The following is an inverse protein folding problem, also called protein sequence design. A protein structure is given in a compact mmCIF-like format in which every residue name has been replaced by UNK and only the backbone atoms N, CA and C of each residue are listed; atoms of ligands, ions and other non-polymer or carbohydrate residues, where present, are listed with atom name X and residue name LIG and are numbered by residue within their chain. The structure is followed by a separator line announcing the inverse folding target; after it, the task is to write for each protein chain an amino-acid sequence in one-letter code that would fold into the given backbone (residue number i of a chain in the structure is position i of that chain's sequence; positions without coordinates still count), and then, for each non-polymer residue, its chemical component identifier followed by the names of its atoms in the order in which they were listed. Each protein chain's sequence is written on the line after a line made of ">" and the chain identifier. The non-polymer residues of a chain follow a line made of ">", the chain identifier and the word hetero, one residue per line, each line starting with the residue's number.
data_IF_022106445340
#
_entry.id   IF_022106445340
#
_cell.length_a   1.000
_cell.length_b   1.000
_cell.length_c   1.000
_cell.angle_alpha   90.00
_cell.angle_beta   90.00
_cell.angle_gamma   90.00
#
_symmetry.space_group_name_H-M   'P 1'
#
loop_
_entity.id
_entity.type
_entity.pdbx_description
1 polymer ?
#
# COMPACT_ATOMS: atom_id res chain seq x y z
N UNK A 1 -10.68 12.78 -19.05
CA UNK A 1 -9.05 13.51 -18.51
C UNK A 1 -8.00 13.42 -19.53
N UNK A 2 -7.55 14.28 -20.06
CA UNK A 2 -6.16 14.88 -20.48
C UNK A 2 -4.61 13.54 -20.16
N UNK A 3 -4.06 13.92 -21.15
CA UNK A 3 -2.43 13.40 -20.93
C UNK A 3 -2.06 13.46 -19.86
N UNK A 4 -1.80 15.19 -19.65
CA UNK A 4 -1.17 16.01 -18.95
C UNK A 4 -1.67 15.73 -16.99
N UNK A 5 -3.06 15.93 -17.31
CA UNK A 5 -3.64 15.18 -15.93
C UNK A 5 -3.63 14.10 -15.30
N UNK A 6 -3.68 12.88 -16.31
CA UNK A 6 -3.96 11.87 -16.14
C UNK A 6 -2.00 11.56 -15.63
N UNK A 7 -0.61 11.67 -16.29
CA UNK A 7 0.26 12.01 -15.88
C UNK A 7 0.57 12.42 -14.49
N UNK A 8 -0.29 13.49 -14.26
CA UNK A 8 -0.15 14.28 -12.95
C UNK A 8 -0.47 13.31 -11.95
N UNK A 9 -1.97 12.74 -11.83
CA UNK A 9 -2.48 11.84 -11.12
C UNK A 9 -1.36 10.61 -10.52
N UNK A 10 -0.67 9.90 -11.70
CA UNK A 10 0.21 9.11 -11.94
C UNK A 10 1.75 9.07 -10.63
N UNK A 11 2.01 10.38 -11.09
CA UNK A 11 3.33 10.97 -10.10
C UNK A 11 2.61 10.78 -8.94
N UNK A 12 1.88 11.46 -8.66
CA UNK A 12 1.40 11.90 -6.84
C UNK A 12 1.16 10.13 -6.16
N UNK A 13 0.30 9.24 -7.20
CA UNK A 13 0.08 8.18 -6.72
C UNK A 13 1.55 7.46 -6.28
N UNK A 14 2.87 7.53 -7.43
CA UNK A 14 4.15 7.45 -7.43
C UNK A 14 4.58 7.82 -6.21
N UNK A 15 4.85 9.48 -5.81
CA UNK A 15 5.02 9.98 -5.11
C UNK A 15 4.86 9.66 -3.35
N UNK A 16 3.05 9.35 -3.21
CA UNK A 16 2.43 9.32 -2.13
C UNK A 16 2.63 8.15 -1.33
N UNK A 17 2.67 6.98 -2.70
CA UNK A 17 3.18 5.42 -2.39
C UNK A 17 4.24 4.86 -1.24
N UNK A 18 5.43 6.13 -1.88
CA UNK A 18 6.78 5.64 -1.81
C UNK A 18 6.89 6.22 0.03
N UNK A 19 6.22 7.10 0.02
CA UNK A 19 5.84 8.22 1.45
C UNK A 19 5.56 7.07 2.54
N UNK A 20 4.31 6.62 2.10
CA UNK A 20 4.20 5.14 3.05
C UNK A 20 5.04 4.24 3.59
N UNK A 21 5.09 4.03 2.53
CA UNK A 21 6.38 2.74 2.96
C UNK A 21 6.99 3.29 3.17
N UNK A 22 7.89 4.27 2.71
CA UNK A 22 8.88 4.80 3.82
C UNK A 22 9.19 5.43 5.26
N UNK A 23 7.20 5.72 5.66
CA UNK A 23 7.07 6.01 7.06
C UNK A 23 6.44 4.29 7.82
N UNK A 24 5.84 3.47 6.73
CA UNK A 24 5.39 2.17 7.80
C UNK A 24 6.66 1.33 7.74
N UNK A 25 7.47 1.18 7.13
CA UNK A 25 8.87 0.65 7.42
C UNK A 25 9.44 0.49 8.45
N UNK A 26 10.20 1.38 9.34
CA UNK A 26 11.27 1.81 10.33
C UNK A 26 9.99 1.43 11.71
N UNK A 27 8.61 1.44 11.77
CA UNK A 27 7.84 0.79 12.78
C UNK A 27 7.79 -0.33 13.62
N UNK A 28 8.38 0.28 14.66
CA UNK A 28 8.46 -1.13 15.73
C UNK A 28 7.36 -1.57 16.74
N UNK A 29 5.95 -0.50 16.85
CA UNK A 29 5.20 -1.23 17.46
C UNK A 29 4.12 -1.33 16.33
N UNK A 30 2.71 -1.95 17.16
CA UNK A 30 1.19 -1.90 16.70
C UNK A 30 0.60 -0.22 16.82
N UNK A 31 1.05 0.09 18.24
CA UNK A 31 0.17 1.84 18.15
C UNK A 31 0.88 2.47 17.12
N UNK A 32 1.93 2.55 16.74
CA UNK A 32 2.70 3.60 15.75
C UNK A 32 2.21 3.11 14.48
N UNK A 33 1.83 1.60 14.01
CA UNK A 33 1.17 1.00 12.83
C UNK A 33 -0.18 1.84 13.06
N UNK A 34 -1.02 1.70 13.71
CA UNK A 34 -2.81 2.23 14.04
C UNK A 34 -2.65 3.72 13.60
N UNK A 35 -1.51 4.45 14.35
CA UNK A 35 -1.23 6.01 13.54
C UNK A 35 -1.18 6.34 12.12
N UNK A 36 -1.01 4.87 11.55
CA UNK A 36 -0.55 5.49 10.23
C UNK A 36 -1.37 4.89 9.16
N UNK A 37 -2.74 4.27 10.01
CA UNK A 37 -3.73 3.70 9.11
C UNK A 37 -4.62 4.56 8.14
N UNK A 38 -4.87 5.65 8.92
CA UNK A 38 -5.80 6.61 8.33
C UNK A 38 -5.29 7.11 7.20
N UNK A 39 -3.68 7.30 7.00
CA UNK A 39 -3.23 8.07 5.90
C UNK A 39 -3.17 6.99 4.64
N UNK A 40 -3.11 5.59 5.04
CA UNK A 40 -3.05 4.17 3.70
C UNK A 40 -4.68 4.16 3.51
N UNK A 41 -5.63 4.19 4.18
CA UNK A 41 -7.01 4.55 3.50
C UNK A 41 -7.04 5.58 3.02
N UNK A 42 -7.14 6.90 3.38
CA UNK A 42 -6.81 7.81 2.28
C UNK A 42 -6.00 7.66 0.82
N UNK A 43 -5.32 7.42 0.97
CA UNK A 43 -4.23 6.86 -0.10
C UNK A 43 -4.82 5.81 -0.65
N UNK A 44 -5.29 4.98 -0.36
CA UNK A 44 -6.05 3.38 -0.97
C UNK A 44 -7.22 4.26 -1.79
N UNK A 45 -8.07 4.89 -1.11
CA UNK A 45 -9.48 5.51 -1.53
C UNK A 45 -9.02 6.52 -2.94
N UNK A 46 -8.05 7.22 -2.70
CA UNK A 46 -7.91 8.13 -4.18
C UNK A 46 -7.01 7.17 -4.77
N UNK A 47 -6.36 6.02 -4.63
CA UNK A 47 -6.01 5.47 -5.73
C UNK A 47 -7.17 4.87 -6.67
N UNK A 48 -8.10 4.37 -5.92
CA UNK A 48 -9.08 3.14 -6.30
C UNK A 48 -9.84 4.23 -6.88
N UNK A 49 -10.43 5.53 -6.59
CA UNK A 49 -11.41 6.24 -7.03
C UNK A 49 -10.60 6.97 -8.92
N UNK A 50 -9.60 6.48 -8.71
CA UNK A 50 -8.83 7.21 -10.15
C UNK A 50 -8.44 6.14 -11.12
N UNK A 51 -8.06 5.23 -10.60
CA UNK A 51 -7.33 4.41 -10.98
C UNK A 51 -8.16 2.73 -11.24
N UNK A 52 -9.16 2.70 -10.02
CA UNK A 52 -9.66 2.10 -9.66
C UNK A 52 -11.06 1.16 -11.53
N UNK A 53 -10.94 0.01 -11.26
CA UNK A 53 -12.49 -0.37 -12.56
C UNK A 53 -13.43 -0.96 -11.46
N UNK A 54 -14.59 -0.91 -12.36
CA UNK A 54 -15.27 -1.06 -11.61
C UNK A 54 -15.57 -3.45 -11.24
N UNK A 55 -16.17 -3.43 -9.92
CA UNK A 55 -15.55 -4.45 -9.62
C UNK A 55 -16.82 -5.61 -9.61
N UNK A 56 -17.04 -6.94 -10.09
CA UNK A 56 -18.53 -7.50 -9.86
C UNK A 56 -18.51 -7.55 -7.94
N UNK A 57 -17.16 -7.92 -7.40
CA UNK A 57 -17.30 -8.03 -5.74
C UNK A 57 -17.12 -6.83 -4.78
N UNK A 58 -17.11 -6.06 -5.46
CA UNK A 58 -17.62 -4.90 -4.28
C UNK A 58 -18.13 -3.25 -4.94
N UNK A 59 -19.11 -3.32 -3.94
CA UNK A 59 -19.93 -1.93 -4.54
C UNK A 59 -18.91 -0.89 -4.43
N UNK A 60 -17.96 -0.43 -5.78
CA UNK A 60 -16.76 0.00 -5.98
C UNK A 60 -16.09 0.62 -6.52
N UNK A 61 -14.77 0.92 -7.01
CA UNK A 61 -13.51 0.43 -7.92
C UNK A 61 -12.82 -0.13 -7.11
N UNK A 62 -12.08 -0.90 -7.70
CA UNK A 62 -10.73 -1.87 -7.35
C UNK A 62 -9.68 -1.58 -8.15
N UNK A 63 -8.79 -1.16 -7.26
CA UNK A 63 -7.31 -1.29 -7.87
C UNK A 63 -6.17 -1.84 -7.64
N UNK A 64 -5.51 -2.67 -8.60
CA UNK A 64 -4.62 -3.56 -7.95
C UNK A 64 -3.41 -3.72 -6.64
N UNK A 65 -3.15 -2.17 -7.02
CA UNK A 65 -2.19 -1.38 -6.15
C UNK A 65 -2.49 -1.23 -4.28
N UNK A 66 -3.87 -1.10 -4.71
CA UNK A 66 -4.41 -0.80 -3.15
C UNK A 66 -4.78 -2.13 -2.57
N UNK A 67 -4.75 -3.30 -3.36
CA UNK A 67 -4.59 -4.98 -2.93
C UNK A 67 -3.64 -4.79 -2.25
N UNK A 68 -2.21 -4.41 -2.71
CA UNK A 68 -1.27 -4.83 -2.76
C UNK A 68 -0.40 -3.95 -1.33
N UNK A 69 -1.09 -2.70 -1.69
CA UNK A 69 -0.77 -2.00 -0.39
C UNK A 69 -1.51 -2.31 0.93
N UNK A 70 -2.82 -2.81 0.89
CA UNK A 70 -3.18 -3.45 1.72
C UNK A 70 -2.64 -4.94 2.37
N UNK A 71 -2.14 -5.74 1.57
CA UNK A 71 -1.36 -7.14 1.86
C UNK A 71 0.04 -6.50 2.82
N UNK A 72 0.52 -5.93 2.16
CA UNK A 72 1.99 -5.51 2.77
C UNK A 72 1.52 -4.94 4.33
N UNK A 73 0.94 -3.82 4.49
CA UNK A 73 0.47 -3.53 5.65
C UNK A 73 -0.21 -4.39 6.82
N UNK A 74 -0.83 -5.93 6.28
CA UNK A 74 -1.70 -6.84 6.79
C UNK A 74 0.23 -7.56 7.35
N UNK A 75 1.14 -7.75 6.53
CA UNK A 75 2.57 -8.34 7.10
C UNK A 75 3.20 -7.80 7.91
N UNK A 76 2.77 -6.19 7.74
CA UNK A 76 3.55 -5.59 8.74
C UNK A 76 2.57 -5.67 10.07
N UNK A 77 1.92 -5.80 9.98
CA UNK A 77 0.88 -5.83 11.23
C UNK A 77 1.52 -7.55 11.97
N UNK A 78 1.49 -8.16 10.85
CA UNK A 78 1.65 -9.65 11.49
C UNK A 78 3.06 -9.80 12.01
N UNK A 79 4.31 -8.58 12.12
CA UNK A 79 5.45 -9.05 12.04
C UNK A 79 5.89 -8.14 13.13
N UNK A 80 4.44 -7.14 13.63
CA UNK A 80 4.73 -7.14 15.43
C UNK A 80 4.18 -6.81 16.42
N UNK A 81 3.34 -8.60 16.17
CA UNK A 81 2.73 -8.94 17.24
C UNK A 81 3.90 -9.94 18.00
N UNK A 82 3.78 -10.15 19.55
CA UNK A 82 4.60 -10.37 19.76
C UNK A 82 5.19 -11.64 19.71
N UNK A 83 5.00 -12.84 19.40
CA UNK A 83 4.47 -14.29 18.85
C UNK A 83 5.70 -14.23 17.14
N UNK A 84 6.03 -12.97 16.83
CA UNK A 84 6.42 -12.96 15.72
C UNK A 84 7.27 -12.32 15.61
N UNK A 85 7.88 -11.45 16.55
CA UNK A 85 8.89 -10.54 16.63
C UNK A 85 10.54 -11.14 16.11
N UNK A 86 10.69 -12.24 17.06
CA UNK A 86 11.66 -13.04 16.37
C UNK A 86 11.42 -14.12 15.47
N UNK A 87 10.42 -14.42 14.53
CA UNK A 87 10.24 -15.38 13.42
C UNK A 87 10.39 -14.26 12.52
N UNK A 88 11.50 -15.40 11.93
CA UNK A 88 12.33 -14.19 10.43
C UNK A 88 11.75 -14.63 9.64
N UNK A 89 10.54 -15.92 9.07
CA UNK A 89 9.49 -15.89 8.54
C UNK A 89 8.55 -14.46 7.60
N UNK A 90 8.12 -14.54 9.26
CA UNK A 90 6.77 -13.05 9.36
C UNK A 90 7.54 -11.91 8.54
N UNK A 91 9.07 -11.85 9.15
CA UNK A 91 9.84 -10.70 9.32
C UNK A 91 10.23 -10.64 7.47
N UNK A 92 10.73 -11.83 6.93
CA UNK A 92 10.65 -11.90 5.60
C UNK A 92 9.56 -11.64 4.28
N UNK A 93 8.44 -11.80 5.12
CA UNK A 93 7.36 -12.02 4.27
C UNK A 93 6.72 -10.23 4.54
N UNK A 94 6.95 -9.19 5.68
CA UNK A 94 6.56 -7.92 5.22
C UNK A 94 7.66 -7.55 4.78
N UNK A 95 8.39 -7.58 4.84
CA UNK A 95 9.83 -6.72 4.00
C UNK A 95 9.40 -7.32 2.39
N UNK A 96 9.08 -8.47 2.35
CA UNK A 96 8.74 -8.57 0.45
C UNK A 96 7.80 -8.29 0.01
N UNK A 97 6.91 -8.04 0.68
CA UNK A 97 5.27 -7.43 0.15
C UNK A 97 5.28 -5.69 0.42
N UNK A 98 6.45 -5.57 1.24
CA UNK A 98 6.35 -4.03 1.03
C UNK A 98 7.49 -3.63 -0.18
N UNK A 99 8.64 -4.39 -0.34
CA UNK A 99 9.01 -4.52 -1.68
C UNK A 99 8.00 -4.59 -2.89
N UNK A 100 7.21 -5.73 -3.35
CA UNK A 100 6.49 -6.07 -3.94
C UNK A 100 5.51 -4.84 -4.40
N UNK A 101 4.93 -4.50 -3.01
CA UNK A 101 4.27 -3.13 -3.75
C UNK A 101 4.85 -2.06 -4.23
N UNK A 102 5.88 -1.30 -4.00
CA UNK A 102 7.09 -0.46 -4.65
C UNK A 102 7.28 -0.97 -6.02
N UNK A 103 7.39 -2.35 -6.23
CA UNK A 103 7.53 -2.83 -7.47
C UNK A 103 6.60 -2.88 -8.83
N UNK A 104 5.21 -2.50 -8.04
CA UNK A 104 4.36 -2.55 -8.79
C UNK A 104 3.83 -1.47 -9.05
N UNK A 105 4.04 -0.32 -8.04
CA UNK A 105 4.11 1.50 -7.76
C UNK A 105 4.60 2.00 -8.70
N UNK A 106 5.86 1.39 -8.92
CA UNK A 106 7.01 2.08 -10.02
C UNK A 106 6.84 1.69 -11.57
N UNK A 107 6.21 0.06 -11.42
CA UNK A 107 6.24 -0.51 -12.78
C UNK A 107 4.50 0.04 -13.07
N UNK A 108 4.11 0.79 -12.52
CA UNK A 108 2.26 1.29 -13.01
C UNK A 108 1.75 0.10 -13.44
N UNK A 109 1.71 -0.98 -13.18
CA UNK A 109 1.41 -1.99 -13.28
C UNK A 109 -0.46 -1.75 -13.38
N UNK A 110 -0.66 -0.90 -12.09
CA UNK A 110 -2.52 -0.92 -11.71
C UNK A 110 -2.61 0.63 -12.66
N UNK A 111 -2.06 0.66 -13.95
CA UNK A 111 -2.87 2.74 -14.88
C UNK A 111 -3.36 1.65 -15.49
#
# INVERSE_FOLDING_TARGET
>A
MDYLERAKLINKVIEDGHEIIDRMRPISSLSELEELVPDIDRYADFVNENFGEPSDISDGKWCSLMTSLYVALDWKRKSLYPENLDYEPTQNLAKEFMDGFIEELNGESWV
#
